data_IF_273349383898
#
_entry.id   IF_273349383898
#
_cell.length_a   1.000
_cell.length_b   1.000
_cell.length_c   1.000
_cell.angle_alpha   90.00
_cell.angle_beta   90.00
_cell.angle_gamma   90.00
#
_symmetry.space_group_name_H-M   'P 1'
#
loop_
_entity.id
_entity.type
_entity.pdbx_description
1 polymer ?
#
# COMPACT_ATOMS: atom_id res chain seq x y z
N UNK A 1 -41.01 26.94 -2.31
CA UNK A 1 -40.04 26.19 -1.20
C UNK A 1 -39.19 25.23 -1.65
N UNK A 2 -37.91 25.51 -0.96
CA UNK A 2 -36.58 25.43 -0.97
C UNK A 2 -36.42 24.05 -0.07
N UNK A 3 -37.10 23.69 0.75
CA UNK A 3 -36.72 22.39 1.86
C UNK A 3 -36.55 20.93 0.77
N UNK A 4 -37.21 20.81 0.08
CA UNK A 4 -37.43 19.47 -0.92
C UNK A 4 -35.93 19.22 -1.72
N UNK A 5 -35.72 20.00 -2.15
CA UNK A 5 -34.61 19.97 -3.05
C UNK A 5 -33.40 19.61 -2.30
N UNK A 6 -32.93 20.36 -0.88
CA UNK A 6 -31.55 20.19 -0.51
C UNK A 6 -31.95 18.87 0.40
N UNK A 7 -33.06 18.47 0.51
CA UNK A 7 -33.35 17.08 0.87
C UNK A 7 -33.07 15.99 0.54
N UNK A 8 -33.18 15.79 -0.71
CA UNK A 8 -33.05 15.00 -1.90
C UNK A 8 -30.95 14.97 -2.35
N UNK A 9 -30.66 16.10 -2.65
CA UNK A 9 -28.97 15.94 -2.52
C UNK A 9 -28.55 15.65 -1.64
N UNK A 10 -28.87 15.20 0.14
CA UNK A 10 -28.40 14.56 1.18
C UNK A 10 -28.71 12.95 0.67
N UNK A 11 -30.18 12.82 0.55
CA UNK A 11 -30.66 11.52 0.19
C UNK A 11 -29.53 10.83 -0.66
N UNK A 12 -29.29 11.81 -2.29
CA UNK A 12 -28.66 11.11 -3.07
C UNK A 12 -27.45 11.17 -2.70
N UNK A 13 -26.71 11.45 -2.16
CA UNK A 13 -25.26 11.91 -1.19
C UNK A 13 -24.80 10.64 -0.26
N UNK A 14 -26.07 10.29 0.20
CA UNK A 14 -25.97 8.97 1.12
C UNK A 14 -26.05 7.82 0.03
N UNK A 15 -26.99 7.69 -0.77
CA UNK A 15 -27.15 6.40 -1.70
C UNK A 15 -25.74 6.34 -2.50
N UNK A 16 -25.37 7.43 -2.86
CA UNK A 16 -23.99 7.34 -3.56
C UNK A 16 -23.03 6.79 -2.40
N UNK A 17 -22.74 7.10 -1.19
CA UNK A 17 -21.87 6.72 -0.30
C UNK A 17 -21.71 5.27 0.01
N UNK A 18 -23.13 4.77 0.38
CA UNK A 18 -23.38 3.58 0.30
C UNK A 18 -22.78 2.11 -0.84
N UNK A 19 -23.12 2.44 -1.78
CA UNK A 19 -22.09 1.51 -3.01
C UNK A 19 -20.90 1.06 -2.44
N UNK A 20 -20.01 1.97 -2.17
CA UNK A 20 -18.47 1.79 -1.83
C UNK A 20 -18.17 1.19 -1.24
N UNK A 21 -19.13 0.23 -0.17
CA UNK A 21 -18.82 -0.22 0.62
C UNK A 21 -18.56 -2.09 0.51
N UNK A 22 -18.19 -2.52 -0.70
CA UNK A 22 -17.86 -3.79 -1.09
C UNK A 22 -16.31 -3.77 -0.44
N UNK A 23 -16.02 -4.43 0.26
CA UNK A 23 -14.80 -5.19 0.26
C UNK A 23 -14.40 -5.72 -1.07
N UNK A 24 -13.34 -5.48 -1.76
CA UNK A 24 -12.82 -6.31 -3.16
C UNK A 24 -13.15 -7.99 -3.00
N UNK A 25 -14.02 -8.42 -3.43
CA UNK A 25 -14.31 -10.07 -3.56
C UNK A 25 -13.13 -10.40 -4.61
N UNK A 26 -12.85 -9.80 -5.33
CA UNK A 26 -11.97 -9.82 -6.59
C UNK A 26 -10.56 -9.77 -6.14
N UNK A 27 -9.78 -10.52 -6.07
CA UNK A 27 -8.47 -9.86 -6.17
C UNK A 27 -7.21 -10.11 -7.40
N UNK A 28 -8.05 -10.66 -8.54
CA UNK A 28 -7.66 -10.96 -9.52
C UNK A 28 -6.23 -9.29 -10.44
N UNK A 29 -6.47 -8.63 -9.61
CA UNK A 29 -5.72 -7.31 -9.84
C UNK A 29 -4.12 -7.31 -9.18
N UNK A 30 -4.45 -8.29 -8.08
CA UNK A 30 -2.63 -8.52 -7.73
C UNK A 30 -2.10 -9.57 -8.76
N UNK A 31 -2.96 -10.33 -9.05
CA UNK A 31 -2.35 -11.44 -9.73
C UNK A 31 -1.64 -10.67 -11.24
N UNK A 32 -2.43 -9.82 -12.08
CA UNK A 32 -2.12 -8.89 -13.21
C UNK A 32 -0.58 -8.07 -12.80
N UNK A 33 -0.90 -7.56 -11.61
CA UNK A 33 -0.13 -6.37 -11.25
C UNK A 33 1.83 -7.63 -10.72
N UNK A 34 1.63 -8.85 -10.26
CA UNK A 34 2.64 -9.23 -9.64
C UNK A 34 2.79 -10.68 -10.70
N UNK A 35 2.22 -10.56 -10.99
CA UNK A 35 2.47 -12.32 -11.93
C UNK A 35 1.93 -13.29 -11.01
N UNK A 36 1.69 -13.03 -9.89
CA UNK A 36 0.98 -14.04 -9.29
C UNK A 36 0.88 -15.39 -9.43
N UNK A 37 1.77 -16.61 -8.91
CA UNK A 37 1.42 -17.96 -9.65
C UNK A 37 0.37 -18.58 -9.11
N UNK A 38 -0.38 -18.19 -8.20
CA UNK A 38 -1.53 -18.71 -7.64
C UNK A 38 -1.17 -19.94 -6.58
N UNK A 39 0.47 -19.79 -5.87
CA UNK A 39 0.62 -20.90 -5.09
C UNK A 39 1.74 -20.51 -4.16
N UNK A 40 2.62 -20.17 -4.70
CA UNK A 40 3.54 -18.75 -3.28
C UNK A 40 3.37 -17.86 -2.97
N UNK A 41 3.43 -17.47 -2.14
CA UNK A 41 2.76 -16.89 -0.24
C UNK A 41 2.82 -15.58 -1.15
N UNK A 42 2.33 -14.26 -1.06
CA UNK A 42 2.37 -13.02 -1.83
C UNK A 42 3.39 -12.35 -1.26
N UNK A 43 4.07 -12.61 0.45
CA UNK A 43 4.99 -12.05 0.41
C UNK A 43 6.77 -12.08 -0.74
N UNK A 44 6.89 -13.22 -1.31
CA UNK A 44 7.82 -13.41 -2.11
C UNK A 44 8.05 -12.49 -3.66
N UNK A 45 6.73 -11.85 -3.50
CA UNK A 45 6.07 -11.03 -4.50
C UNK A 45 6.47 -9.57 -4.23
N UNK A 46 7.05 -9.03 -3.35
CA UNK A 46 7.60 -7.86 -2.16
C UNK A 46 8.58 -7.23 -2.18
N UNK A 47 9.31 -6.33 -2.67
CA UNK A 47 10.22 -5.51 -2.17
C UNK A 47 10.22 -4.91 -0.72
N UNK A 48 10.87 -5.72 0.17
CA UNK A 48 10.77 -5.68 1.77
C UNK A 48 12.35 -4.81 2.23
N UNK A 49 13.08 -4.56 1.45
CA UNK A 49 13.99 -3.09 1.47
C UNK A 49 13.73 -1.85 2.10
N UNK A 50 14.37 -1.35 3.23
CA UNK A 50 14.01 -0.21 3.57
C UNK A 50 13.89 0.72 3.07
N UNK A 51 15.10 0.73 1.92
CA UNK A 51 15.34 2.01 0.57
C UNK A 51 13.95 1.91 -0.08
N UNK A 52 13.23 0.69 -0.42
CA UNK A 52 11.38 0.51 -1.02
C UNK A 52 10.49 0.72 -0.58
N UNK A 53 10.51 0.85 0.94
CA UNK A 53 9.15 0.75 1.62
C UNK A 53 8.37 1.98 2.25
N UNK A 54 9.17 3.29 1.31
CA UNK A 54 8.91 4.59 1.22
C UNK A 54 8.90 5.86 2.70
N UNK A 55 8.75 7.00 2.37
CA UNK A 55 9.12 7.51 3.68
C UNK A 55 9.09 7.45 5.44
N UNK A 56 8.25 6.24 5.60
CA UNK A 56 7.66 5.60 6.82
C UNK A 56 9.25 4.88 7.25
N UNK A 57 9.96 3.98 6.51
CA UNK A 57 10.88 2.67 6.53
C UNK A 57 11.75 4.07 7.09
N UNK A 58 13.01 2.50 8.04
CA UNK A 58 13.91 3.29 9.17
C UNK A 58 14.78 3.62 8.09
N UNK A 59 15.91 4.68 8.43
CA UNK A 59 16.51 5.36 7.67
C UNK A 59 18.15 3.96 7.56
N UNK A 60 18.25 3.77 6.49
CA UNK A 60 19.36 2.66 5.75
C UNK A 60 20.47 3.88 6.76
N UNK A 61 21.47 3.25 7.65
CA UNK A 61 22.64 4.02 8.21
C UNK A 61 23.63 3.79 7.06
N UNK A 62 24.25 5.44 7.05
CA UNK A 62 25.36 5.36 5.95
C UNK A 62 26.82 4.45 6.06
N UNK A 63 26.77 3.27 5.55
CA UNK A 63 28.13 2.98 5.96
C UNK A 63 29.40 3.70 5.22
N UNK A 64 29.91 4.15 6.78
CA UNK A 64 31.05 5.06 6.71
C UNK A 64 32.19 4.08 6.62
N UNK A 65 32.98 3.68 5.90
CA UNK A 65 34.06 3.13 5.41
C UNK A 65 34.26 2.03 7.22
N UNK A 66 34.74 0.82 6.28
CA UNK A 66 34.61 -0.08 8.04
C UNK A 66 36.14 0.08 8.46
N UNK A 67 36.82 0.56 9.18
CA UNK A 67 37.85 0.56 10.38
C UNK A 67 38.39 -0.72 9.84
N UNK A 68 39.17 -1.78 8.46
CA UNK A 68 40.15 -2.49 8.69
C UNK A 68 40.96 -1.41 9.93
N UNK A 69 41.11 -2.47 10.93
CA UNK A 69 41.82 -1.94 12.38
C UNK A 69 43.30 -3.05 11.63
N UNK A 70 43.98 -1.94 11.23
CA UNK A 70 45.50 -3.01 10.64
C UNK A 70 46.19 -3.00 11.80
N UNK A 71 46.45 -3.87 12.54
CA UNK A 71 47.22 -4.49 13.35
C UNK A 71 48.48 -5.46 12.55
N UNK A 72 49.66 -4.51 12.53
CA UNK A 72 50.48 -5.35 12.29
C UNK A 72 51.85 -3.72 12.31
N UNK A 73 52.64 -3.77 13.21
CA UNK A 73 53.66 -4.43 13.66
C UNK A 73 54.82 -3.67 12.62
#
# INVERSE_FOLDING_TARGET
>A
MPGSLRKSSIAIVILMKGICLMGQVDYSWWNEKHNWDGVSNWTDYLIITPAYMGPNALPVPDLTDGILATNTS
#
